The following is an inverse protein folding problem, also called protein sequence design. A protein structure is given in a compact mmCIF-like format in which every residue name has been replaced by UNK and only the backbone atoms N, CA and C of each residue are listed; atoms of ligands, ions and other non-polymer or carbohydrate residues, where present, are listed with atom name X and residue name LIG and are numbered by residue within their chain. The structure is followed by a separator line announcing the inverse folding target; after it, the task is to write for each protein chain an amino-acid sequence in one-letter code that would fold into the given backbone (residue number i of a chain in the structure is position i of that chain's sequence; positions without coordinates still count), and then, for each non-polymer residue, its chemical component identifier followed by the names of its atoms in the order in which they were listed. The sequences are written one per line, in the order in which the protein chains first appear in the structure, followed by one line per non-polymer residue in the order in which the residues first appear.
data_IF_745007523599
#
_entry.id   IF_745007523599
#
_cell.length_a   1.000
_cell.length_b   1.000
_cell.length_c   1.000
_cell.angle_alpha   90.00
_cell.angle_beta   90.00
_cell.angle_gamma   90.00
#
_symmetry.space_group_name_H-M   'P 1'
#
loop_
_entity.id
_entity.type
_entity.pdbx_description
1 polymer ?
#
# COMPACT_ATOMS: atom_id res chain seq x y z
N UNK A 1 -3.07 -11.72 9.01
CA UNK A 1 -3.27 -10.26 8.44
C UNK A 1 -4.77 -11.18 7.74
N UNK A 2 -5.94 -10.15 7.99
CA UNK A 2 -7.44 -10.59 7.82
C UNK A 2 -7.95 -9.53 7.17
N UNK A 3 -7.76 -8.72 6.28
CA UNK A 3 -8.33 -7.07 6.00
C UNK A 3 -9.61 -7.21 4.51
N UNK A 4 -9.91 -6.49 4.04
CA UNK A 4 -11.08 -7.23 3.16
C UNK A 4 -10.70 -5.90 2.12
N UNK A 5 -10.69 -5.51 0.85
CA UNK A 5 -9.81 -5.22 -0.03
C UNK A 5 -11.15 -4.84 -1.39
N UNK A 6 -11.21 -3.66 -1.89
CA UNK A 6 -11.72 -3.72 -3.42
C UNK A 6 -10.59 -3.03 -4.15
N UNK A 7 -10.86 -3.53 -5.43
CA UNK A 7 -9.97 -3.12 -6.76
C UNK A 7 -11.33 -2.73 -7.55
N UNK A 8 -10.99 -1.34 -7.95
CA UNK A 8 -11.60 -0.20 -9.03
C UNK A 8 -10.95 -0.49 -10.23
N UNK A 9 -11.12 -1.25 -11.08
CA UNK A 9 -10.22 -1.73 -12.60
C UNK A 9 -10.99 -0.67 -13.49
N UNK A 10 -10.68 0.38 -13.70
CA UNK A 10 -11.03 1.50 -14.71
C UNK A 10 -10.13 1.04 -15.67
N UNK A 11 -8.93 0.24 -15.55
CA UNK A 11 -8.08 -0.05 -16.71
C UNK A 11 -8.45 -1.09 -17.86
N UNK A 12 -9.12 -2.34 -17.21
CA UNK A 12 -9.92 -3.11 -17.77
C UNK A 12 -8.65 -4.32 -17.83
N UNK A 13 -7.63 -3.98 -17.10
CA UNK A 13 -6.66 -5.04 -17.43
C UNK A 13 -6.11 -5.80 -16.01
N UNK A 14 -6.91 -5.87 -14.79
CA UNK A 14 -6.79 -6.92 -14.10
C UNK A 14 -6.65 -8.50 -14.58
N UNK A 15 -5.53 -9.32 -14.21
CA UNK A 15 -5.54 -10.68 -14.51
C UNK A 15 -5.93 -11.15 -13.23
N UNK A 16 -7.06 -12.05 -12.90
CA UNK A 16 -7.15 -12.70 -11.75
C UNK A 16 -6.13 -14.01 -11.33
N UNK A 17 -5.42 -14.47 -12.47
CA UNK A 17 -4.74 -15.46 -12.16
C UNK A 17 -3.10 -15.41 -11.51
N UNK A 18 -2.73 -13.77 -12.23
CA UNK A 18 -1.44 -13.08 -11.96
C UNK A 18 -1.32 -12.72 -10.96
N UNK A 19 -2.93 -12.10 -9.94
CA UNK A 19 -3.21 -11.82 -8.68
C UNK A 19 -2.85 -12.89 -7.72
N UNK A 20 -3.94 -14.31 -8.38
CA UNK A 20 -3.29 -14.96 -7.17
C UNK A 20 -2.00 -15.53 -7.11
N UNK A 21 -1.03 -15.40 -8.29
CA UNK A 21 0.09 -15.96 -8.00
C UNK A 21 0.83 -14.85 -7.27
N UNK A 22 0.70 -13.31 -7.26
CA UNK A 22 0.80 -12.70 -6.31
C UNK A 22 0.62 -13.16 -4.41
N UNK A 23 -0.71 -13.76 -4.48
CA UNK A 23 -1.06 -14.22 -3.16
C UNK A 23 -2.23 -13.28 -2.59
N UNK A 24 -2.77 -13.00 -4.24
CA UNK A 24 -3.56 -11.94 -3.51
C UNK A 24 -4.60 -13.57 -3.25
N UNK A 25 -6.08 -13.28 -2.60
CA UNK A 25 -7.28 -14.13 -2.32
C UNK A 25 -8.32 -13.32 -3.30
N UNK A 26 -8.73 -13.96 -4.63
CA UNK A 26 -8.91 -13.31 -5.52
C UNK A 26 -10.68 -13.43 -5.09
N UNK A 27 -11.04 -14.95 -4.62
CA UNK A 27 -12.46 -15.01 -4.04
C UNK A 27 -13.25 -14.11 -3.04
N UNK A 28 -12.27 -12.94 -2.37
CA UNK A 28 -12.51 -12.06 -1.44
C UNK A 28 -12.13 -10.91 -1.81
N UNK A 29 -11.60 -10.74 -3.00
CA UNK A 29 -11.66 -9.37 -3.58
C UNK A 29 -12.91 -9.07 -4.11
N UNK A 30 -12.90 -7.48 -4.01
CA UNK A 30 -14.69 -6.84 -4.38
C UNK A 30 -13.59 -5.90 -5.51
N UNK A 31 -14.20 -6.83 -6.75
CA UNK A 31 -13.63 -5.84 -8.19
C UNK A 31 -14.74 -5.11 -8.88
N UNK A 32 -15.12 -3.81 -8.85
CA UNK A 32 -15.20 -3.28 -9.96
C UNK A 32 -15.17 -2.38 -11.22
N UNK A 33 -15.65 -3.02 -12.10
CA UNK A 33 -15.23 -2.50 -13.48
C UNK A 33 -16.48 -1.63 -13.83
N UNK A 34 -15.97 -0.42 -13.48
CA UNK A 34 -16.77 0.92 -14.06
C UNK A 34 -16.67 1.55 -15.67
N UNK A 35 -17.79 1.85 -15.58
CA UNK A 35 -18.44 2.37 -17.28
C UNK A 35 -17.32 4.22 -17.46
N UNK A 36 -17.33 4.66 -16.56
CA UNK A 36 -17.57 6.38 -16.00
C UNK A 36 -16.25 6.30 -14.92
N UNK A 37 -15.40 7.41 -15.12
CA UNK A 37 -15.00 8.01 -14.05
C UNK A 37 -15.37 8.24 -12.66
N UNK A 38 -17.41 9.29 -12.95
CA UNK A 38 -18.18 9.24 -12.31
C UNK A 38 -18.21 8.21 -11.28
N UNK A 39 -18.91 7.49 -11.88
CA UNK A 39 -18.81 6.16 -11.22
C UNK A 39 -18.09 5.26 -10.44
N UNK A 40 -16.89 5.26 -11.10
CA UNK A 40 -16.17 4.75 -10.77
C UNK A 40 -15.37 5.43 -9.33
N UNK A 41 -16.02 7.18 -9.03
CA UNK A 41 -15.07 7.34 -7.38
C UNK A 41 -16.56 7.43 -6.72
N UNK A 42 -17.84 7.14 -7.43
CA UNK A 42 -19.05 7.25 -6.73
C UNK A 42 -18.75 5.82 -6.04
N UNK A 43 -18.28 4.73 -7.02
CA UNK A 43 -18.52 3.37 -6.57
C UNK A 43 -17.12 3.67 -4.90
N UNK A 44 -16.37 4.05 -5.23
CA UNK A 44 -15.39 4.23 -4.11
C UNK A 44 -15.44 5.06 -3.43
N UNK A 45 -16.56 5.91 -3.53
CA UNK A 45 -17.02 6.52 -2.04
C UNK A 45 -17.92 5.65 -1.32
N UNK A 46 -18.73 4.95 -1.78
CA UNK A 46 -20.06 4.18 -1.56
C UNK A 46 -19.05 3.30 -0.65
N UNK A 47 -18.00 2.17 -1.01
CA UNK A 47 -17.43 1.30 -0.38
C UNK A 47 -16.66 2.02 0.80
N UNK A 48 -16.35 2.96 0.95
CA UNK A 48 -15.29 3.73 2.41
C UNK A 48 -16.14 3.84 2.89
N UNK A 49 -17.61 4.51 2.40
CA UNK A 49 -18.73 4.90 3.46
C UNK A 49 -19.56 3.36 4.24
N UNK A 50 -19.19 2.31 3.94
CA UNK A 50 -20.22 1.43 4.68
C UNK A 50 -18.96 0.89 5.39
N UNK A 51 -17.84 1.32 5.73
CA UNK A 51 -16.24 1.10 6.47
C UNK A 51 -15.82 -0.28 6.80
N UNK A 52 -16.56 -1.48 6.08
CA UNK A 52 -16.18 -2.72 5.99
C UNK A 52 -14.90 -3.05 5.20
N UNK A 53 -14.08 -2.02 4.89
CA UNK A 53 -13.22 -2.13 4.03
C UNK A 53 -11.87 -1.77 4.38
N UNK A 54 -10.54 -1.96 4.44
CA UNK A 54 -9.78 -2.09 4.88
C UNK A 54 -8.81 -0.71 4.10
N UNK A 55 -8.90 -1.28 2.69
CA UNK A 55 -8.21 -1.12 1.79
C UNK A 55 -9.20 -0.93 0.32
N UNK A 56 -8.73 0.55 -0.48
CA UNK A 56 -9.50 0.66 -1.91
C UNK A 56 -8.64 0.88 -2.94
N UNK A 57 -8.55 0.14 -3.83
CA UNK A 57 -7.37 0.33 -5.22
C UNK A 57 -7.78 1.12 -6.15
N UNK A 58 -7.35 2.10 -6.56
CA UNK A 58 -8.44 2.68 -8.06
C UNK A 58 -7.21 2.77 -9.23
N UNK A 59 -7.25 1.50 -10.08
CA UNK A 59 -6.36 1.46 -10.94
C UNK A 59 -6.61 2.13 -12.71
N UNK A 60 -7.15 2.84 -13.41
CA UNK A 60 -5.93 4.19 -12.47
C UNK A 60 -6.80 5.73 -13.07
N UNK A 61 -5.75 6.30 -12.37
CA UNK A 61 -6.57 7.56 -12.26
C UNK A 61 -6.67 8.29 -14.12
N UNK A 62 -5.36 7.82 -14.90
CA UNK A 62 -5.54 8.07 -15.95
C UNK A 62 -7.10 7.69 -17.49
N UNK A 63 -7.31 6.33 -16.34
CA UNK A 63 -8.67 5.88 -16.96
C UNK A 63 -9.77 6.24 -16.82
N UNK A 64 -10.05 7.45 -15.66
CA UNK A 64 -10.81 7.96 -15.11
C UNK A 64 -11.87 8.89 -15.87
N UNK A 65 -12.26 8.17 -17.26
CA UNK A 65 -12.42 8.88 -18.36
C UNK A 65 -14.24 9.87 -17.55
N UNK A 66 -14.29 11.12 -17.53
CA UNK A 66 -15.92 11.72 -17.35
C UNK A 66 -17.06 11.40 -18.38
N UNK A 67 -17.69 10.78 -17.96
CA UNK A 67 -19.07 10.61 -18.95
C UNK A 67 -19.09 11.85 -20.48
N UNK A 68 -19.38 12.96 -20.00
CA UNK A 68 -19.46 13.57 -21.22
C UNK A 68 -18.60 13.72 -21.84
N UNK A 69 -17.27 12.78 -21.97
CA UNK A 69 -15.83 12.38 -22.66
C UNK A 69 -16.58 11.36 -23.44
N UNK A 70 -17.26 10.42 -22.83
CA UNK A 70 -17.40 9.07 -23.70
C UNK A 70 -18.29 9.41 -24.62
N UNK A 71 -19.42 10.06 -24.23
CA UNK A 71 -20.82 10.29 -24.60
C UNK A 71 -20.23 11.33 -25.71
N UNK A 72 -19.32 12.15 -26.23
CA UNK A 72 -18.50 12.91 -27.03
C UNK A 72 -18.17 12.39 -28.02
N UNK A 73 -18.20 13.64 -29.30
CA UNK A 73 -17.18 12.97 -30.37
C UNK A 73 -15.64 13.07 -30.13
N UNK A 74 -14.79 12.31 -30.43
CA UNK A 74 -13.75 12.21 -30.96
C UNK A 74 -12.98 13.58 -31.70
N UNK A 75 -12.17 14.24 -30.40
CA UNK A 75 -11.52 15.70 -30.88
C UNK A 75 -12.37 16.69 -30.41
N UNK A 76 -13.20 16.11 -29.93
CA UNK A 76 -14.24 17.45 -28.56
C UNK A 76 -12.97 18.09 -27.79
N UNK A 77 -12.96 19.03 -27.59
CA UNK A 77 -12.64 19.90 -26.53
C UNK A 77 -13.39 20.08 -25.30
N UNK A 78 -12.90 19.86 -24.62
CA UNK A 78 -13.32 19.59 -23.08
C UNK A 78 -12.46 19.66 -22.35
N UNK A 79 -11.35 20.75 -22.13
CA UNK A 79 -10.25 21.28 -21.26
C UNK A 79 -10.48 21.03 -19.90
N UNK A 80 -9.38 20.04 -19.05
CA UNK A 80 -9.75 20.44 -17.61
C UNK A 80 -10.84 19.71 -17.27
N UNK A 81 -11.42 18.77 -17.98
CA UNK A 81 -12.88 17.77 -17.28
C UNK A 81 -12.71 16.82 -16.09
N UNK A 82 -11.56 16.15 -16.49
CA UNK A 82 -11.45 15.20 -15.66
C UNK A 82 -10.63 15.88 -13.95
N UNK A 83 -9.28 17.13 -14.72
CA UNK A 83 -9.14 17.72 -13.39
C UNK A 83 -9.96 18.43 -12.72
N UNK A 84 -10.93 18.43 -12.62
CA UNK A 84 -12.34 19.52 -12.68
C UNK A 84 -13.13 18.00 -11.41
N UNK A 85 -13.11 16.80 -12.23
CA UNK A 85 -13.45 15.32 -11.86
C UNK A 85 -13.35 15.07 -10.26
N UNK A 86 -11.78 14.87 -10.38
CA UNK A 86 -10.69 14.77 -9.45
C UNK A 86 -10.84 15.81 -8.70
N UNK A 87 -10.81 16.81 -8.42
CA UNK A 87 -11.02 18.06 -7.90
C UNK A 87 -12.37 17.73 -6.87
N UNK A 88 -13.59 17.62 -7.32
CA UNK A 88 -14.69 17.41 -6.54
C UNK A 88 -14.82 16.42 -5.80
N UNK A 89 -14.23 15.48 -6.16
CA UNK A 89 -14.66 13.66 -6.24
C UNK A 89 -13.89 13.44 -4.61
N UNK A 90 -11.85 14.06 -4.99
CA UNK A 90 -11.26 13.72 -3.53
C UNK A 90 -11.21 14.96 -2.53
N UNK A 91 -12.45 16.41 -2.49
CA UNK A 91 -13.19 16.30 -1.41
C UNK A 91 -13.83 15.82 -0.91
N UNK A 92 -14.92 15.31 -1.39
CA UNK A 92 -15.90 14.31 -0.78
C UNK A 92 -15.13 12.75 -0.37
N UNK A 93 -14.38 12.28 -0.91
CA UNK A 93 -13.53 11.08 -0.65
C UNK A 93 -12.51 11.29 0.84
N UNK A 94 -11.94 12.56 0.68
CA UNK A 94 -11.26 13.03 1.83
C UNK A 94 -11.84 13.04 3.29
N UNK A 95 -13.09 13.59 3.64
CA UNK A 95 -13.80 13.37 4.62
C UNK A 95 -14.34 11.87 4.86
N UNK A 96 -15.05 11.15 3.54
CA UNK A 96 -15.07 10.02 4.26
C UNK A 96 -13.90 8.70 4.35
N UNK A 97 -12.53 9.02 4.10
CA UNK A 97 -11.13 8.32 4.20
C UNK A 97 -11.06 8.70 5.70
N UNK A 98 -11.15 9.40 5.66
CA UNK A 98 -10.77 10.55 7.43
C UNK A 98 -11.75 9.93 8.44
N UNK A 99 -12.99 9.12 7.83
CA UNK A 99 -14.06 9.16 8.97
C UNK A 99 -13.81 7.65 9.08
N UNK A 100 -13.41 7.03 8.18
CA UNK A 100 -13.65 5.15 8.21
C UNK A 100 -11.73 4.84 8.16
N UNK A 101 -11.61 3.78 9.02
CA UNK A 101 -10.57 3.09 8.57
C UNK A 101 -9.46 3.00 7.61
N UNK A 102 -9.70 3.63 6.22
CA UNK A 102 -9.79 2.89 5.23
C UNK A 102 -8.91 3.41 4.28
N UNK A 103 -7.53 2.73 3.91
CA UNK A 103 -6.39 3.50 2.77
C UNK A 103 -6.84 3.34 1.26
N UNK A 104 -7.54 4.82 1.02
CA UNK A 104 -7.62 5.04 -0.11
C UNK A 104 -6.21 4.90 -1.45
N UNK A 105 -5.99 3.96 -1.89
CA UNK A 105 -4.76 4.21 -2.98
C UNK A 105 -5.50 4.48 -5.04
N UNK A 106 -4.46 5.27 -5.33
CA UNK A 106 -4.79 5.46 -6.64
C UNK A 106 -3.48 5.06 -7.39
N UNK A 107 -3.79 4.64 -8.52
CA UNK A 107 -2.70 3.44 -9.42
C UNK A 107 -2.55 5.51 -10.62
N UNK A 108 -1.51 5.65 -10.94
CA UNK A 108 -1.34 6.81 -11.79
C UNK A 108 -0.08 6.36 -12.83
N UNK A 109 -0.69 7.05 -14.06
CA UNK A 109 0.24 6.65 -14.93
C UNK A 109 1.51 8.68 -14.87
N UNK A 110 2.34 8.27 -15.53
CA UNK A 110 3.61 9.37 -16.29
C UNK A 110 3.00 9.67 -17.64
N UNK A 111 3.08 10.98 -17.80
CA UNK A 111 3.45 11.48 -18.75
C UNK A 111 4.19 12.52 -19.32
N UNK A 112 4.37 13.31 -19.94
CA UNK A 112 5.00 14.22 -20.60
C UNK A 112 4.68 15.72 -21.26
N UNK A 113 4.51 16.66 -20.37
CA UNK A 113 3.80 17.84 -20.72
C UNK A 113 4.89 18.42 -22.09
N UNK A 114 3.99 18.54 -22.44
CA UNK A 114 4.84 19.29 -24.25
C UNK A 114 4.78 20.28 -23.68
N UNK A 115 5.79 21.22 -24.89
CA UNK A 115 6.26 22.40 -24.69
C UNK A 115 7.41 22.89 -23.24
N UNK A 116 7.73 22.22 -22.29
CA UNK A 116 8.48 22.35 -21.55
C UNK A 116 10.07 22.06 -21.89
N UNK A 117 10.89 23.69 -21.77
CA UNK A 117 12.31 23.56 -22.58
C UNK A 117 13.55 23.11 -21.34
N UNK A 118 13.36 23.91 -19.96
CA UNK A 118 13.71 23.55 -18.64
C UNK A 118 12.59 22.85 -17.57
N UNK A 119 13.19 21.79 -16.66
CA UNK A 119 12.98 21.36 -15.85
C UNK A 119 12.38 20.05 -15.88
N UNK A 120 11.84 19.10 -14.77
CA UNK A 120 11.44 17.59 -15.44
C UNK A 120 10.12 18.17 -16.18
N UNK A 121 9.95 17.06 -17.11
CA UNK A 121 8.51 17.52 -18.20
C UNK A 121 7.72 16.36 -17.83
N UNK A 122 8.26 15.66 -16.94
CA UNK A 122 6.78 14.20 -16.27
C UNK A 122 5.98 15.47 -15.29
N UNK A 123 4.46 15.16 -16.03
CA UNK A 123 3.08 14.99 -15.24
C UNK A 123 2.24 13.72 -15.11
N UNK A 124 0.97 14.33 -14.41
CA UNK A 124 0.37 12.98 -14.07
C UNK A 124 -1.26 13.47 -14.31
N UNK A 125 -1.92 12.30 -14.76
CA UNK A 125 -3.07 12.60 -15.05
C UNK A 125 -4.08 12.74 -13.86
N UNK A 126 -5.63 13.78 -14.39
CA UNK A 126 -6.05 14.03 -13.19
C UNK A 126 -6.26 15.51 -12.70
N UNK A 127 -5.18 16.47 -13.09
CA UNK A 127 -4.92 17.15 -12.76
C UNK A 127 -4.30 17.56 -11.07
N UNK A 128 -4.19 18.66 -10.86
CA UNK A 128 -3.41 18.61 -9.70
C UNK A 128 -3.78 18.60 -7.67
N UNK A 129 -5.17 17.86 -7.75
CA UNK A 129 -5.84 18.01 -7.05
C UNK A 129 -5.22 16.69 -6.17
N UNK A 130 -5.16 15.29 -6.42
CA UNK A 130 -4.41 14.43 -6.12
C UNK A 130 -3.01 14.33 -5.58
N UNK A 131 -2.39 15.62 -6.06
CA UNK A 131 -0.88 15.41 -5.49
C UNK A 131 -0.94 16.55 -4.14
N UNK A 132 -1.65 16.60 -3.54
CA UNK A 132 -2.50 17.97 -2.84
C UNK A 132 -3.02 16.63 -1.55
N UNK A 133 -3.83 16.44 -2.23
CA UNK A 133 -5.03 15.28 -1.02
C UNK A 133 -3.72 14.03 -0.30
N UNK A 134 -3.30 13.74 -1.54
CA UNK A 134 -2.58 12.48 -0.82
C UNK A 134 -1.89 12.41 0.59
N UNK A 135 -1.94 11.85 1.49
CA UNK A 135 -0.94 11.84 2.51
C UNK A 135 0.26 10.86 2.00
N UNK A 136 0.68 10.23 1.24
CA UNK A 136 1.89 9.30 0.72
C UNK A 136 1.73 9.70 -1.12
N UNK A 137 2.95 9.78 -1.16
CA UNK A 137 3.36 9.36 -3.25
C UNK A 137 4.36 9.08 -3.14
N UNK A 138 4.39 8.01 -3.83
CA UNK A 138 5.69 6.67 -4.26
C UNK A 138 5.73 6.92 -5.88
N UNK A 139 7.04 7.40 -5.93
CA UNK A 139 7.76 6.78 -7.62
C UNK A 139 7.81 5.83 -7.61
N UNK A 140 7.65 4.83 -8.29
CA UNK A 140 8.06 3.74 -8.87
C UNK A 140 8.42 3.60 -10.14
N UNK A 141 9.88 2.96 -10.11
CA UNK A 141 10.53 3.03 -10.95
C UNK A 141 11.20 1.58 -11.67
N UNK A 142 11.51 1.04 -12.71
CA UNK A 142 11.89 -0.17 -12.81
C UNK A 142 13.70 -0.09 -13.21
N UNK A 143 14.59 -0.29 -12.39
CA UNK A 143 15.92 -0.20 -12.53
C UNK A 143 16.55 -0.63 -13.93
N UNK A 144 16.20 -2.31 -13.45
CA UNK A 144 16.93 -3.08 -14.05
C UNK A 144 16.16 -4.22 -14.13
N UNK A 145 16.40 -5.37 -15.42
CA UNK A 145 15.74 -6.38 -15.85
C UNK A 145 16.75 -7.53 -15.31
N UNK A 146 16.28 -8.43 -14.17
CA UNK A 146 16.60 -9.73 -13.81
C UNK A 146 16.50 -10.87 -14.22
N UNK A 147 17.66 -11.29 -15.38
CA UNK A 147 18.24 -12.89 -16.35
C UNK A 147 18.77 -13.90 -15.65
N UNK A 148 17.83 -14.96 -16.39
CA UNK A 148 18.35 -16.13 -16.17
C UNK A 148 18.93 -16.56 -17.66
N UNK A 149 20.31 -16.34 -17.85
CA UNK A 149 19.90 -17.02 -19.30
C UNK A 149 19.47 -16.28 -20.23
N UNK A 150 18.75 -16.64 -21.22
CA UNK A 150 18.38 -15.69 -21.87
C UNK A 150 17.27 -15.04 -21.64
N UNK A 151 16.62 -15.55 -20.22
CA UNK A 151 14.64 -15.02 -19.74
C UNK A 151 15.05 -13.90 -18.69
N UNK A 152 14.24 -13.09 -18.91
CA UNK A 152 13.79 -12.32 -18.04
C UNK A 152 12.83 -12.74 -16.72
N UNK A 153 13.55 -13.04 -15.51
CA UNK A 153 13.21 -13.79 -14.57
C UNK A 153 12.55 -12.73 -13.73
N UNK A 154 12.82 -11.40 -13.61
CA UNK A 154 11.95 -10.45 -12.40
C UNK A 154 12.58 -9.04 -12.72
N UNK A 155 12.27 -7.73 -12.41
CA UNK A 155 12.83 -6.25 -12.19
C UNK A 155 13.25 -6.37 -11.11
N UNK A 156 14.76 -5.24 -10.86
CA UNK A 156 15.20 -4.65 -9.99
C UNK A 156 13.98 -3.18 -10.02
N UNK A 157 13.39 -2.59 -8.92
CA UNK A 157 12.17 -1.66 -8.46
C UNK A 157 12.88 -0.65 -7.80
N UNK A 158 12.84 0.17 -8.13
CA UNK A 158 12.85 1.58 -7.39
C UNK A 158 11.88 2.58 -6.67
N UNK A 159 11.41 2.43 -5.48
CA UNK A 159 9.83 2.90 -5.06
C UNK A 159 11.25 4.44 -4.09
N UNK A 160 10.79 5.39 -5.26
CA UNK A 160 11.02 6.94 -3.98
C UNK A 160 9.88 7.24 -3.55
N UNK A 161 9.77 7.63 -1.88
CA UNK A 161 8.74 8.47 -1.57
C UNK A 161 8.91 10.00 -1.41
N UNK A 162 8.23 10.51 -2.57
CA UNK A 162 8.03 12.02 -3.06
C UNK A 162 7.14 12.76 -2.34
N UNK A 163 6.55 12.26 -1.22
CA UNK A 163 5.82 12.97 -0.84
C UNK A 163 5.59 12.38 0.67
N UNK A 164 5.61 12.55 1.37
CA UNK A 164 4.94 12.14 3.22
C UNK A 164 4.00 12.99 4.47
N UNK A 165 3.54 12.89 4.43
CA UNK A 165 2.86 13.53 5.56
C UNK A 165 2.70 12.99 7.03
N UNK A 166 3.07 11.64 6.75
CA UNK A 166 3.77 10.72 8.59
C UNK A 166 4.51 10.56 8.92
N UNK A 167 5.74 10.72 8.20
CA UNK A 167 7.23 10.28 8.43
C UNK A 167 7.91 11.68 7.46
N UNK A 168 9.02 11.30 7.61
CA UNK A 168 10.22 11.97 6.89
C UNK A 168 10.25 11.40 5.24
N UNK A 169 9.88 12.34 4.62
CA UNK A 169 9.53 12.21 3.10
C UNK A 169 11.24 11.73 3.03
N UNK A 170 11.14 11.68 1.01
CA UNK A 170 12.46 11.00 0.30
C UNK A 170 13.14 10.11 0.11
N UNK A 171 12.84 9.22 1.63
CA UNK A 171 13.24 8.13 1.25
C UNK A 171 13.22 7.60 0.06
N UNK A 172 14.03 5.90 -0.26
CA UNK A 172 13.94 4.92 -1.00
C UNK A 172 13.74 3.84 -0.72
N UNK A 173 13.17 2.92 -1.71
CA UNK A 173 13.73 1.48 -1.34
C UNK A 173 13.93 0.80 -2.65
N UNK A 174 14.36 -0.18 -2.29
CA UNK A 174 14.99 -1.16 -3.75
C UNK A 174 14.67 -2.22 -3.46
N UNK A 175 14.10 -3.15 -4.44
CA UNK A 175 13.32 -4.50 -4.21
C UNK A 175 13.48 -5.20 -5.52
N UNK A 176 13.22 -6.47 -5.66
CA UNK A 176 12.82 -7.20 -6.80
C UNK A 176 11.78 -7.64 -7.28
N UNK A 177 10.77 -7.36 -7.92
CA UNK A 177 9.47 -8.17 -8.75
C UNK A 177 10.36 -9.43 -9.46
N UNK A 178 9.60 -10.28 -8.59
CA UNK A 178 10.07 -11.66 -9.37
C UNK A 178 8.87 -11.71 -10.28
N UNK A 179 8.89 -12.66 -11.64
CA UNK A 179 8.12 -13.63 -12.20
C UNK A 179 7.83 -15.04 -12.43
N UNK A 180 8.74 -15.70 -11.46
CA UNK A 180 9.00 -17.11 -11.64
C UNK A 180 7.70 -17.54 -10.99
N UNK A 181 7.53 -19.15 -11.13
CA UNK A 181 6.79 -19.73 -10.25
C UNK A 181 7.11 -19.80 -8.44
N UNK A 182 8.60 -19.95 -8.43
CA UNK A 182 8.79 -20.26 -6.65
C UNK A 182 8.65 -19.17 -6.45
N UNK A 183 8.39 -17.93 -6.82
CA UNK A 183 8.52 -16.49 -6.07
C UNK A 183 7.91 -15.47 -6.65
N UNK A 184 6.58 -15.35 -7.00
CA UNK A 184 6.14 -14.30 -7.73
C UNK A 184 5.77 -13.10 -7.50
N UNK A 185 5.90 -11.72 -7.82
CA UNK A 185 5.70 -10.67 -7.21
C UNK A 185 6.80 -10.00 -6.61
N UNK A 186 6.36 -9.12 -5.04
CA UNK A 186 7.88 -8.33 -4.50
C UNK A 186 8.33 -9.88 -3.39
N UNK A 187 9.65 -10.05 -3.91
CA UNK A 187 10.55 -10.69 -3.22
C UNK A 187 10.75 -10.64 -1.49
N UNK A 188 10.14 -11.34 -0.71
CA UNK A 188 10.60 -10.79 0.60
C UNK A 188 11.57 -11.50 0.97
N UNK A 189 12.00 -12.93 0.31
CA UNK A 189 13.34 -13.34 1.17
C UNK A 189 14.44 -12.61 0.29
N UNK A 190 14.61 -11.92 -1.11
CA UNK A 190 15.46 -10.88 -1.39
C UNK A 190 15.80 -9.80 -0.70
N UNK A 191 14.47 -9.25 -0.04
CA UNK A 191 14.62 -8.00 0.96
C UNK A 191 15.54 -8.23 2.53
N UNK A 192 14.36 -9.35 2.43
CA UNK A 192 15.13 -9.90 4.13
C UNK A 192 16.64 -9.63 4.13
N UNK A 193 17.37 -10.51 3.17
CA UNK A 193 18.65 -11.05 2.68
C UNK A 193 19.19 -9.69 2.60
N UNK A 194 18.95 -8.77 1.77
CA UNK A 194 19.68 -7.61 1.96
C UNK A 194 19.64 -6.87 2.87
N UNK A 195 18.53 -6.41 3.20
CA UNK A 195 18.77 -5.52 4.79
C UNK A 195 19.17 -6.52 5.72
N UNK A 196 19.11 -7.89 5.78
CA UNK A 196 19.45 -8.34 7.01
C UNK A 196 21.31 -8.18 6.69
N UNK A 197 21.83 -8.37 5.63
CA UNK A 197 23.31 -7.61 5.47
C UNK A 197 23.55 -6.66 5.91
N UNK A 198 22.66 -5.56 5.26
CA UNK A 198 22.94 -3.95 5.53
C UNK A 198 22.89 -3.64 6.90
N UNK A 199 22.39 -4.21 7.74
CA UNK A 199 21.82 -4.69 9.24
C UNK A 199 23.26 -5.42 9.81
N UNK A 200 24.34 -5.77 9.31
CA UNK A 200 25.23 -6.80 9.51
C UNK A 200 24.66 -7.81 10.61
N UNK A 201 23.37 -8.44 10.40
CA UNK A 201 22.67 -9.88 11.22
C UNK A 201 23.58 -10.65 10.35
N UNK A 202 23.58 -10.40 8.87
CA UNK A 202 23.80 -11.94 8.05
C UNK A 202 25.25 -11.19 7.43
N UNK A 203 26.44 -11.97 7.56
CA UNK A 203 27.50 -11.70 6.96
C UNK A 203 27.81 -12.50 6.09
N UNK A 204 28.48 -11.32 5.08
CA UNK A 204 28.33 -11.60 3.35
C UNK A 204 30.45 -11.93 3.38
N UNK A 205 30.79 -13.15 3.28
CA UNK A 205 31.93 -13.25 2.82
C UNK A 205 32.20 -14.14 1.77
N UNK A 206 32.93 -12.98 1.08
CA UNK A 206 33.06 -13.27 -0.64
C UNK A 206 31.75 -13.57 -1.65
N UNK A 207 31.61 -14.68 -1.59
CA UNK A 207 30.44 -15.10 -2.08
C UNK A 207 29.64 -15.95 -1.05
N UNK A 208 29.90 -16.15 0.04
CA UNK A 208 29.02 -16.99 0.76
C UNK A 208 28.99 -15.76 2.02
N UNK A 209 27.31 -16.20 2.33
CA UNK A 209 26.11 -15.88 3.53
C UNK A 209 25.91 -16.73 4.61
N UNK A 210 26.12 -16.26 5.44
CA UNK A 210 25.98 -16.79 7.12
C UNK A 210 25.33 -16.21 8.05
N UNK A 211 24.75 -16.50 8.94
CA UNK A 211 23.93 -16.24 9.66
C UNK A 211 24.86 -16.72 10.92
N UNK A 212 25.68 -15.94 11.60
CA UNK A 212 25.98 -16.87 13.17
C UNK A 212 27.00 -17.60 12.28
N UNK A 213 27.21 -18.76 13.05
CA UNK A 213 28.16 -19.88 12.81
C UNK A 213 26.79 -20.45 11.24
N UNK A 214 25.72 -20.98 10.90
CA UNK A 214 25.11 -21.49 10.26
C UNK A 214 25.19 -20.98 8.63
N UNK A 215 25.49 -21.84 7.88
CA UNK A 215 26.08 -21.06 6.32
C UNK A 215 24.27 -21.15 5.70
N UNK A 216 24.13 -19.99 5.04
CA UNK A 216 22.82 -20.03 4.46
C UNK A 216 22.89 -20.26 2.99
N UNK A 217 23.99 -20.27 2.19
CA UNK A 217 24.04 -20.51 0.99
C UNK A 217 25.53 -19.63 0.04
N UNK A 218 25.62 -20.26 -0.94
CA UNK A 218 26.74 -19.92 -1.84
C UNK A 218 26.13 -18.74 -3.10
N UNK A 219 26.24 -17.74 -3.00
CA UNK A 219 25.40 -16.49 -3.52
C UNK A 219 24.05 -16.24 -3.32
N UNK A 220 23.52 -15.37 -3.76
CA UNK A 220 22.36 -14.63 -3.30
C UNK A 220 21.56 -15.21 -3.76
N UNK A 221 21.51 -15.64 -4.53
CA UNK A 221 20.06 -16.91 -5.13
C UNK A 221 20.08 -18.53 -4.75
N UNK A 222 21.28 -18.93 -3.59
CA UNK A 222 20.97 -19.55 -3.12
C UNK A 222 20.96 -19.62 -1.73
N UNK A 223 21.24 -18.65 -1.40
CA UNK A 223 20.59 -17.86 -0.08
C UNK A 223 18.91 -17.29 0.24
N UNK A 224 18.44 -16.98 -0.80
CA UNK A 224 17.28 -16.92 -1.07
C UNK A 224 16.17 -18.28 -1.44
N UNK A 225 17.00 -19.41 -1.95
CA UNK A 225 16.37 -20.31 -1.86
C UNK A 225 16.27 -20.88 -0.08
N UNK A 226 17.25 -21.01 0.34
CA UNK A 226 17.56 -21.32 1.73
C UNK A 226 16.61 -20.89 2.94
N UNK A 227 16.44 -19.68 2.52
CA UNK A 227 15.28 -18.90 3.26
C UNK A 227 13.96 -19.21 3.18
N UNK A 228 13.57 -19.27 1.90
CA UNK A 228 12.14 -19.36 1.30
C UNK A 228 12.20 -21.37 2.02
N UNK A 229 12.64 -22.07 1.94
CA UNK A 229 12.59 -23.56 2.69
C UNK A 229 12.87 -23.50 4.09
N UNK A 230 13.15 -22.57 4.54
CA UNK A 230 13.48 -22.12 5.89
C UNK A 230 12.66 -21.10 6.40
N UNK A 231 11.06 -21.33 6.70
CA UNK A 231 10.34 -19.82 7.30
C UNK A 231 10.66 -19.39 8.32
N UNK A 232 11.06 -20.07 9.30
CA UNK A 232 11.67 -20.13 10.51
C UNK A 232 12.61 -18.73 10.61
N UNK A 233 13.81 -19.71 10.12
CA UNK A 233 15.06 -18.60 10.12
C UNK A 233 14.60 -17.63 9.24
N UNK A 234 13.94 -17.36 8.41
CA UNK A 234 13.57 -16.23 7.66
C UNK A 234 12.95 -15.19 8.56
N UNK A 235 11.60 -15.69 9.43
CA UNK A 235 11.31 -15.04 10.42
C UNK A 235 12.08 -14.59 11.23
N UNK A 236 12.95 -15.04 12.20
CA UNK A 236 13.86 -14.69 12.85
C UNK A 236 14.63 -13.51 11.98
N UNK A 237 15.40 -13.44 11.04
CA UNK A 237 15.90 -12.55 10.35
C UNK A 237 15.19 -11.67 10.15
N UNK A 238 14.27 -11.74 9.57
CA UNK A 238 13.10 -10.39 9.74
C UNK A 238 12.67 -9.79 10.89
N UNK A 239 12.65 -9.99 11.94
CA UNK A 239 12.48 -9.69 13.29
C UNK A 239 13.64 -8.64 13.78
N UNK A 240 14.66 -9.12 13.66
CA UNK A 240 16.07 -8.94 13.93
C UNK A 240 16.41 -7.70 13.10
N UNK A 241 15.83 -7.59 11.87
CA UNK A 241 16.08 -6.39 11.29
C UNK A 241 14.87 -5.52 11.23
N UNK A 242 13.96 -5.89 11.72
CA UNK A 242 12.59 -4.99 11.95
C UNK A 242 13.52 -3.83 13.68
N UNK A 243 13.55 -5.24 14.49
CA UNK A 243 14.44 -4.33 15.48
C UNK A 243 15.53 -3.22 15.37
N UNK A 244 16.78 -3.50 14.45
CA UNK A 244 17.58 -3.11 14.64
C UNK A 244 17.00 -1.58 13.54
N UNK A 245 16.28 -1.68 12.73
CA UNK A 245 15.79 -0.40 11.92
C UNK A 245 14.49 0.28 13.04
N UNK A 246 14.58 0.26 14.38
CA UNK A 246 13.75 0.54 15.17
C UNK A 246 11.91 0.45 15.02
N UNK A 247 11.56 -0.32 14.05
CA UNK A 247 10.08 -0.75 13.66
C UNK A 247 9.66 -1.75 14.86
N UNK A 248 8.96 -1.62 15.32
CA UNK A 248 8.23 -2.59 15.99
C UNK A 248 7.28 -3.66 15.42
N UNK A 249 7.48 -4.65 15.99
CA UNK A 249 6.98 -6.39 15.32
C UNK A 249 5.64 -6.38 15.30
N UNK A 250 4.20 -6.43 13.70
CA UNK A 250 3.60 -6.39 13.50
C UNK A 250 2.81 -6.95 14.30
N UNK A 251 3.11 -7.89 15.21
CA UNK A 251 2.29 -8.86 15.93
C UNK A 251 2.41 -8.25 17.34
N UNK A 252 3.61 -7.95 17.72
CA UNK A 252 3.41 -7.06 19.08
C UNK A 252 2.40 -5.82 19.15
N UNK A 253 2.58 -4.99 17.83
CA UNK A 253 2.04 -3.89 18.15
C UNK A 253 0.40 -4.10 17.57
N UNK A 254 -0.02 -5.56 17.18
CA UNK A 254 -1.88 -5.79 17.64
C UNK A 254 -1.91 -5.95 18.85
N UNK A 255 -1.04 -6.73 19.59
CA UNK A 255 -1.01 -6.96 20.88
C UNK A 255 -1.26 -5.87 22.03
N UNK A 256 -0.89 -4.97 21.94
CA UNK A 256 -0.95 -3.65 22.15
C UNK A 256 -2.18 -3.18 21.72
N UNK A 257 -2.44 -2.91 20.83
CA UNK A 257 -3.50 -2.01 20.32
C UNK A 257 -5.26 -2.91 21.15
N UNK A 258 -5.04 -4.44 21.01
CA UNK A 258 -5.88 -4.93 21.21
C UNK A 258 -6.15 -4.39 23.07
N UNK A 259 -4.92 -4.47 23.51
CA UNK A 259 -5.12 -4.76 24.98
C UNK A 259 -5.27 -3.41 25.68
N UNK A 260 -5.26 -2.08 24.31
CA UNK A 260 -5.47 -0.47 24.68
C UNK A 260 -7.28 -0.40 24.69
N UNK A 261 -7.69 -1.27 23.24
CA UNK A 261 -9.01 -1.36 23.55
C UNK A 261 -9.84 -2.17 24.12
N UNK A 262 -8.98 -3.35 25.07
CA UNK A 262 -9.90 -3.75 26.23
C UNK A 262 -10.19 -3.15 27.46
N UNK A 263 -9.27 -1.99 27.79
CA UNK A 263 -8.85 -0.80 28.73
C UNK A 263 -9.86 -0.10 28.83
N UNK A 264 -9.99 0.47 27.98
CA UNK A 264 -10.87 1.53 27.43
C UNK A 264 -12.18 1.22 27.51
N UNK A 265 -12.42 0.36 27.69
CA UNK A 265 -14.53 -0.17 27.60
C UNK A 265 -14.92 -0.60 29.06
N UNK A 266 -14.24 -0.28 29.88
CA UNK A 266 -14.80 -0.66 31.33
C UNK A 266 -14.63 0.76 32.57
N UNK A 267 -15.87 1.27 32.10
CA UNK A 267 -16.17 2.24 33.43
C UNK A 267 -17.76 1.49 33.88
N UNK A 268 -17.89 1.24 35.05
CA UNK A 268 -18.61 1.14 35.40
C UNK A 268 -19.85 2.03 35.63
N UNK A 269 -20.89 2.31 35.40
CA UNK A 269 -22.21 3.13 36.16
C UNK A 269 -22.38 2.78 37.21
N UNK A 270 -21.62 3.76 38.45
CA UNK A 270 -22.26 3.39 39.77
C UNK A 270 -23.77 4.20 39.79
N UNK A 271 -24.73 2.87 39.35
CA UNK A 271 -25.90 3.34 40.69
C UNK A 271 -26.14 4.19 41.83
N UNK A 272 -26.69 5.22 42.23
CA UNK A 272 -26.60 5.86 43.26
C UNK A 272 -28.00 5.70 43.66
N UNK A 273 -28.87 4.30 44.40
CA UNK A 273 -29.99 4.81 44.67
C UNK A 273 -29.58 4.41 46.29
N UNK A 274 -30.60 5.14 47.71
CA UNK A 274 -31.13 4.80 48.82
C UNK A 274 -29.97 4.89 50.04
N UNK A 275 -30.70 5.93 50.81
CA UNK A 275 -30.32 6.00 51.84
C UNK A 275 -30.66 7.52 52.86
N UNK A 276 -31.76 7.70 53.47
CA UNK A 276 -32.74 8.45 54.28
C UNK A 276 -31.27 9.26 55.39
N UNK A 277 -31.82 10.58 55.37
CA UNK A 277 -31.30 11.64 56.73
C UNK A 277 -31.92 12.36 57.08
N UNK A 278 -32.74 12.17 57.85
CA UNK A 278 -33.47 13.03 58.85
C UNK A 278 -32.93 14.51 59.12
N UNK A 279 -33.37 15.93 59.29
CA UNK A 279 -32.55 17.00 59.53
C UNK A 279 -33.80 17.14 60.99
N UNK A 280 -33.39 18.07 61.87
CA UNK A 280 -34.26 18.16 62.71
C UNK A 280 -33.79 20.17 62.88
N UNK A 281 -35.11 20.54 63.08
CA UNK A 281 -35.79 21.73 63.69
C UNK A 281 -34.82 23.10 63.43
N UNK A 282 -35.17 24.26 62.52
CA UNK A 282 -35.54 25.31 64.00
C UNK A 282 -35.66 26.69 63.12
N UNK A 283 -37.04 27.09 63.35
CA UNK A 283 -36.98 28.64 62.44
C UNK A 283 -37.05 29.05 61.00
#
# INVERSE_FOLDING_TARGET
LGGTTAYIDVEHALEPEYASQCGINVDELLISQPDTGEQALEICEALIRSNALDVVVVDSVAALVPRAEIEGDMGDSLPGLQARLMSQALRKLTGAVARSNTALVFINQLREKVGVVFGNPETTPGGRALKFYSSVRIDIRRIESLKQGPNVIGNRVRCKVVKNKTAPPFRQAEFEIMFTPEEHGISRTGNILDLAVEYEIVKKLGAYYSLGDQRLGQGREAAKAYLREHADVAADIETAVRSAAGIPDPDASQAVAEAEALTSGSTPSGDQSSGSGELPLDA
#
